data_IF_331579327101
#
_entry.id   IF_331579327101
#
_cell.length_a   1.000
_cell.length_b   1.000
_cell.length_c   1.000
_cell.angle_alpha   90.00
_cell.angle_beta   90.00
_cell.angle_gamma   90.00
#
_symmetry.space_group_name_H-M   'P 1'
#
loop_
_entity.id
_entity.type
_entity.pdbx_description
1 polymer ?
#
# COMPACT_ATOMS: atom_id res chain seq x y z
N UNK A 1 0.41 29.28 -7.98
CA UNK A 1 0.98 28.26 -7.16
C UNK A 1 0.57 27.61 -6.21
N UNK A 2 0.01 26.43 -6.38
CA UNK A 2 -0.89 25.29 -5.87
C UNK A 2 -0.08 24.76 -4.65
N UNK A 3 0.08 25.09 -3.29
CA UNK A 3 1.08 24.66 -2.09
C UNK A 3 0.74 22.93 -2.15
N UNK A 4 2.00 22.20 -2.60
CA UNK A 4 2.13 20.32 -2.51
C UNK A 4 1.77 20.65 -1.07
N UNK A 5 1.77 19.54 0.18
CA UNK A 5 1.86 18.86 1.37
C UNK A 5 2.26 17.24 1.68
N UNK A 6 3.28 17.10 1.59
CA UNK A 6 3.57 15.64 1.98
C UNK A 6 3.73 15.00 3.28
N UNK A 7 2.72 13.99 3.32
CA UNK A 7 2.40 13.21 4.56
C UNK A 7 3.22 12.31 4.42
N UNK A 8 3.40 11.76 6.22
CA UNK A 8 3.62 10.49 6.04
C UNK A 8 2.30 9.13 5.91
N UNK A 9 2.50 8.33 5.17
CA UNK A 9 1.17 7.05 5.91
C UNK A 9 1.29 6.79 7.01
N UNK A 10 -0.20 7.02 7.65
CA UNK A 10 -0.50 6.71 8.81
C UNK A 10 -0.36 5.04 9.50
N UNK A 11 -0.82 4.04 8.74
CA UNK A 11 -0.54 3.11 8.04
C UNK A 11 -0.06 2.55 7.02
N UNK A 12 0.26 0.81 6.77
CA UNK A 12 0.52 -0.06 5.96
C UNK A 12 -0.30 0.20 4.66
N UNK A 13 -0.02 -0.20 3.37
CA UNK A 13 -0.89 0.34 2.13
C UNK A 13 -1.71 -1.23 2.22
N UNK A 14 -1.62 -2.17 2.93
CA UNK A 14 -2.41 -3.37 2.96
C UNK A 14 -3.54 -2.78 4.03
N UNK A 15 -3.20 -2.01 5.31
CA UNK A 15 -4.37 -1.14 6.04
C UNK A 15 -5.26 -0.37 5.19
N UNK A 16 -6.36 -0.79 4.03
CA UNK A 16 -6.85 -0.47 3.13
C UNK A 16 -8.19 0.66 4.13
N UNK A 17 -8.74 0.20 4.71
CA UNK A 17 -10.00 1.12 5.78
C UNK A 17 -9.43 2.26 6.44
N UNK A 18 -7.79 2.24 6.76
CA UNK A 18 -7.01 3.29 7.37
C UNK A 18 -6.82 4.22 6.87
N UNK A 19 -6.25 3.89 5.33
CA UNK A 19 -5.79 4.67 4.50
C UNK A 19 -6.96 5.21 4.00
N UNK A 20 -8.06 4.65 3.58
CA UNK A 20 -9.77 5.27 2.71
C UNK A 20 -10.01 6.19 3.63
N UNK A 21 -10.23 5.84 5.00
CA UNK A 21 -10.70 7.29 5.95
C UNK A 21 -9.94 8.33 6.23
N UNK A 22 -8.42 7.56 6.00
CA UNK A 22 -7.72 9.33 6.75
C UNK A 22 -7.55 10.01 5.35
N UNK A 23 -7.65 9.53 3.96
CA UNK A 23 -7.62 10.58 3.09
C UNK A 23 -9.05 10.85 3.02
N UNK A 24 -10.32 10.87 3.25
CA UNK A 24 -11.28 10.82 3.45
C UNK A 24 -11.25 12.62 4.41
N UNK A 25 -10.68 12.04 5.35
CA UNK A 25 -10.15 13.47 6.87
C UNK A 25 -9.88 14.36 5.98
N UNK A 26 -9.15 14.06 5.37
CA UNK A 26 -7.95 14.85 4.96
C UNK A 26 -8.64 15.81 3.46
N UNK A 27 -9.68 15.30 3.15
CA UNK A 27 -10.23 15.94 2.01
C UNK A 27 -11.57 17.13 2.47
N UNK A 28 -11.98 16.71 3.86
CA UNK A 28 -12.43 17.34 4.93
C UNK A 28 -11.95 18.90 4.98
N UNK A 29 -10.68 18.30 5.09
CA UNK A 29 -9.50 19.77 5.72
C UNK A 29 -9.25 20.44 4.28
N UNK A 30 -9.56 20.07 3.48
CA UNK A 30 -9.51 20.84 1.69
C UNK A 30 -7.89 20.11 1.41
N UNK A 31 -7.26 19.20 1.57
CA UNK A 31 -6.50 18.63 1.47
C UNK A 31 -6.45 17.05 0.64
N UNK A 32 -6.51 17.25 -0.64
CA UNK A 32 -6.52 16.34 -1.43
C UNK A 32 -5.87 15.54 -2.37
N UNK A 33 -5.20 14.06 -2.19
CA UNK A 33 -4.31 13.46 -2.12
C UNK A 33 -4.20 13.37 -3.85
N UNK A 34 -2.76 13.73 -4.51
CA UNK A 34 -2.63 13.60 -5.96
C UNK A 34 -1.06 12.84 -6.20
N UNK A 35 -0.66 12.16 -4.85
CA UNK A 35 0.17 10.99 -5.50
C UNK A 35 0.41 10.29 -4.33
N UNK A 36 0.75 9.17 -4.14
CA UNK A 36 1.02 8.16 -2.75
C UNK A 36 2.12 7.09 -3.64
N UNK A 37 3.00 6.19 -2.37
CA UNK A 37 4.05 5.83 -2.09
C UNK A 37 3.86 5.05 -0.88
N UNK A 38 4.66 4.00 -0.84
CA UNK A 38 4.32 2.23 0.24
C UNK A 38 4.87 3.79 1.91
N UNK A 39 5.24 5.35 1.69
CA UNK A 39 5.69 5.82 2.91
C UNK A 39 5.12 7.00 2.65
N UNK A 40 4.92 7.86 1.52
CA UNK A 40 4.10 9.19 1.46
C UNK A 40 2.88 9.15 0.45
N UNK A 41 2.46 10.46 1.34
CA UNK A 41 1.13 10.63 0.49
C UNK A 41 1.52 12.47 0.02
N UNK A 42 1.29 12.50 -1.25
CA UNK A 42 1.57 14.34 -1.53
C UNK A 42 -0.12 14.44 -1.92
N UNK A 43 -0.05 15.95 -1.07
CA UNK A 43 -1.83 16.26 -1.36
C UNK A 43 -1.76 17.58 -1.58
N UNK A 44 -2.78 18.13 -2.53
CA UNK A 44 -2.78 19.45 -3.09
C UNK A 44 -3.53 20.48 -2.48
N UNK A 45 -3.35 21.67 -1.96
CA UNK A 45 -5.05 22.21 -1.09
C UNK A 45 -5.64 22.74 -1.97
N UNK A 46 -6.78 22.66 -1.57
CA UNK A 46 -8.43 22.50 -2.55
C UNK A 46 -9.34 22.98 -1.82
N UNK A 47 -10.87 23.35 -2.24
CA UNK A 47 -11.80 23.26 -1.13
C UNK A 47 -12.14 22.19 -0.32
N UNK A 48 -12.51 22.46 0.85
CA UNK A 48 -12.83 21.50 1.90
C UNK A 48 -14.63 20.53 1.59
N UNK A 49 -14.07 19.37 0.37
CA UNK A 49 -14.77 18.89 0.49
C UNK A 49 -14.79 17.16 1.06
N UNK A 50 -15.55 16.85 1.69
CA UNK A 50 -15.32 15.20 2.04
C UNK A 50 -15.79 14.04 0.79
N UNK A 51 -14.83 13.56 0.10
CA UNK A 51 -14.68 12.62 -0.23
C UNK A 51 -14.92 11.31 0.19
N UNK A 52 -15.53 9.91 -0.51
CA UNK A 52 -15.18 8.99 -0.23
C UNK A 52 -14.05 8.47 -1.06
N UNK A 53 -12.89 7.59 -0.41
CA UNK A 53 -11.93 6.52 -1.27
C UNK A 53 -11.96 5.30 -1.42
N UNK A 54 -11.52 5.06 -2.14
CA UNK A 54 -11.70 3.26 -2.23
C UNK A 54 -10.27 2.99 -2.80
N UNK A 55 -9.23 2.08 -2.05
CA UNK A 55 -8.58 1.31 -3.06
C UNK A 55 -8.54 -0.44 -3.21
N UNK A 56 -8.33 -0.39 -4.56
CA UNK A 56 -8.73 -1.54 -5.45
C UNK A 56 -7.06 -2.43 -5.40
N UNK A 57 -6.92 -3.41 -5.33
CA UNK A 57 -5.87 -4.19 -5.87
C UNK A 57 -5.43 -3.86 -7.56
N UNK A 58 -4.00 -3.98 -8.13
CA UNK A 58 -4.35 -3.54 -9.54
C UNK A 58 -3.32 -5.29 -9.31
N UNK A 59 -4.44 -5.98 -10.41
CA UNK A 59 -4.44 -7.23 -10.85
C UNK A 59 -2.75 -7.71 -11.03
N UNK A 60 -2.47 -9.19 -10.91
CA UNK A 60 -0.77 -9.29 -10.79
C UNK A 60 -0.64 -10.12 -12.16
N UNK A 61 0.81 -9.23 -12.26
CA UNK A 61 1.02 -9.19 -14.39
C UNK A 61 1.16 -7.67 -14.40
N UNK A 62 1.19 -6.55 -13.88
CA UNK A 62 0.72 -4.89 -14.59
C UNK A 62 2.39 -4.74 -15.34
N UNK A 63 2.98 -5.61 -16.36
CA UNK A 63 4.25 -4.90 -16.70
C UNK A 63 3.72 -5.24 -17.92
N UNK A 64 2.73 -5.68 -18.48
CA UNK A 64 2.27 -5.54 -20.21
C UNK A 64 1.49 -4.46 -20.64
N UNK A 65 1.54 -4.00 -22.01
CA UNK A 65 0.74 -3.19 -22.49
C UNK A 65 -0.50 -3.29 -22.50
N UNK A 66 -0.92 -5.04 -22.52
CA UNK A 66 -2.12 -5.57 -22.32
C UNK A 66 -2.84 -4.80 -20.66
N UNK A 67 -1.84 -4.70 -19.99
CA UNK A 67 -2.30 -4.55 -18.53
C UNK A 67 -2.62 -2.99 -18.34
N UNK A 68 -2.06 -2.04 -19.15
CA UNK A 68 -2.45 -0.87 -19.03
C UNK A 68 -3.52 -0.41 -19.68
N UNK A 69 -4.11 -1.41 -21.19
CA UNK A 69 -5.44 -0.79 -21.26
C UNK A 69 -6.34 -1.53 -20.64
N UNK A 70 -6.21 -2.71 -19.86
CA UNK A 70 -7.16 -3.09 -18.76
C UNK A 70 -7.09 -2.11 -17.96
N UNK A 71 -6.21 -1.60 -17.28
CA UNK A 71 -6.17 -0.44 -16.37
C UNK A 71 -7.50 0.72 -16.66
N UNK A 72 -7.09 1.32 -17.98
CA UNK A 72 -7.72 2.19 -18.34
C UNK A 72 -9.24 2.17 -18.77
N UNK A 73 -9.50 0.71 -18.98
CA UNK A 73 -10.87 0.45 -18.92
C UNK A 73 -11.48 0.44 -17.96
N UNK A 74 -10.90 0.03 -17.51
CA UNK A 74 -11.42 -0.22 -15.29
C UNK A 74 -11.53 1.29 -14.88
N UNK A 75 -10.47 2.08 -15.11
CA UNK A 75 -11.10 3.66 -14.86
C UNK A 75 -12.21 4.41 -15.63
N UNK A 76 -12.18 3.72 -17.02
CA UNK A 76 -13.74 4.23 -17.33
C UNK A 76 -14.65 3.64 -16.92
N UNK A 77 -14.94 2.09 -16.13
CA UNK A 77 -16.05 1.79 -15.91
C UNK A 77 -15.92 2.07 -14.20
N UNK A 78 -14.94 2.39 -13.68
CA UNK A 78 -15.27 3.27 -12.39
C UNK A 78 -15.59 4.43 -12.32
N UNK A 79 -15.32 5.36 -13.27
CA UNK A 79 -15.82 6.44 -13.49
C UNK A 79 -17.35 6.92 -14.49
N UNK A 80 -17.79 5.85 -14.61
CA UNK A 80 -19.42 5.70 -15.55
C UNK A 80 -20.26 5.55 -13.84
N UNK A 81 -19.59 4.85 -12.60
CA UNK A 81 -20.33 4.77 -11.30
C UNK A 81 -20.02 5.89 -10.58
N UNK A 82 -19.60 6.91 -10.89
CA UNK A 82 -18.92 8.13 -9.98
C UNK A 82 -17.26 7.89 -9.36
N UNK A 83 -16.70 7.33 -9.62
CA UNK A 83 -16.09 6.93 -9.19
C UNK A 83 -14.68 7.21 -10.43
N UNK A 84 -13.45 8.39 -9.28
CA UNK A 84 -12.61 8.91 -9.98
C UNK A 84 -11.19 8.18 -9.89
N UNK A 85 -10.49 7.97 -11.11
CA UNK A 85 -9.44 7.19 -10.54
C UNK A 85 -8.19 8.40 -9.74
N UNK A 86 -7.64 8.59 -9.17
CA UNK A 86 -6.68 9.36 -8.17
C UNK A 86 -5.12 9.22 -8.18
N UNK A 87 -5.08 8.32 -7.82
CA UNK A 87 -3.57 7.67 -8.19
C UNK A 87 -3.34 6.16 -7.60
N UNK A 88 -2.14 5.49 -7.83
CA UNK A 88 -1.27 4.45 -7.55
C UNK A 88 -0.71 4.81 -6.12
N UNK A 89 -0.97 3.99 -5.64
CA UNK A 89 -0.07 3.33 -3.72
C UNK A 89 0.10 2.18 -3.84
N UNK A 90 1.21 1.93 -4.15
CA UNK A 90 1.68 1.22 -3.83
C UNK A 90 1.29 -0.35 -5.23
N UNK A 91 0.85 -1.33 -4.12
CA UNK A 91 -0.10 -2.72 -5.07
C UNK A 91 -1.94 -2.05 -5.72
N UNK A 92 -1.57 -0.57 -5.34
CA UNK A 92 -3.77 -0.42 -4.98
C UNK A 92 -3.78 0.20 -6.51
N UNK A 93 -4.62 0.65 -6.94
CA UNK A 93 -5.81 2.07 -7.32
C UNK A 93 -6.50 2.72 -6.26
N UNK A 94 -6.35 4.01 -6.50
CA UNK A 94 -6.53 4.84 -5.37
C UNK A 94 -7.88 5.64 -6.06
N UNK A 95 -9.35 5.72 -6.07
CA UNK A 95 -10.30 6.44 -6.12
C UNK A 95 -10.86 6.78 -5.39
N UNK A 96 -11.60 8.71 -6.27
CA UNK A 96 -12.45 9.00 -5.19
C UNK A 96 -13.72 8.93 -5.74
N UNK A 97 -14.65 9.20 -5.21
CA UNK A 97 -16.09 9.65 -5.46
C UNK A 97 -16.80 11.15 -4.11
N UNK A 98 -17.81 11.32 -4.86
CA UNK A 98 -18.80 12.32 -4.04
C UNK A 98 -19.54 11.80 -2.67
N UNK A 99 -19.25 12.40 -1.63
CA UNK A 99 -20.19 11.43 -0.33
C UNK A 99 -21.79 11.22 -0.78
N UNK A 100 -21.91 9.84 -0.51
CA UNK A 100 -23.61 9.82 -1.41
C UNK A 100 -23.49 9.24 -2.86
N UNK A 101 -21.87 8.62 -3.46
CA UNK A 101 -21.76 7.83 -4.22
C UNK A 101 -22.29 6.51 -4.03
N UNK A 102 -23.12 5.73 -4.14
CA UNK A 102 -23.07 3.89 -4.25
C UNK A 102 -21.76 3.93 -4.37
N UNK A 103 -21.27 2.60 -3.47
CA UNK A 103 -20.33 2.01 -3.65
C UNK A 103 -20.14 1.15 -4.94
N UNK A 104 -19.22 1.13 -5.36
CA UNK A 104 -18.89 0.43 -6.55
C UNK A 104 -19.30 -1.30 -6.57
N UNK A 105 -19.19 -1.59 -5.80
CA UNK A 105 -19.38 -2.94 -5.66
C UNK A 105 -21.03 -2.90 -5.12
N UNK A 106 -21.99 -4.04 -5.41
CA UNK A 106 -23.14 -4.13 -4.99
C UNK A 106 -23.15 -4.93 -3.24
N UNK A 107 -22.86 -5.99 -3.41
CA UNK A 107 -22.50 -6.89 -2.16
C UNK A 107 -21.24 -7.39 -1.70
N UNK A 108 -20.71 -7.65 -0.57
CA UNK A 108 -19.52 -8.15 -0.45
C UNK A 108 -19.18 -9.39 -0.83
N UNK A 109 -19.52 -10.52 -1.53
CA UNK A 109 -19.35 -11.59 -2.29
C UNK A 109 -18.90 -10.88 -4.01
N UNK A 110 -19.87 -9.86 -4.91
CA UNK A 110 -18.85 -9.17 -5.37
C UNK A 110 -17.60 -8.64 -5.59
N UNK A 111 -17.64 -7.97 -4.52
CA UNK A 111 -16.47 -7.41 -3.86
C UNK A 111 -15.30 -8.57 -3.72
N UNK A 112 -16.13 -9.93 -3.15
CA UNK A 112 -14.86 -11.05 -2.69
C UNK A 112 -14.24 -11.62 -4.04
N UNK A 113 -15.02 -11.89 -4.86
CA UNK A 113 -15.01 -12.19 -6.21
C UNK A 113 -14.10 -11.61 -7.50
N UNK A 114 -14.08 -10.09 -6.89
CA UNK A 114 -13.07 -9.02 -7.44
C UNK A 114 -11.68 -9.04 -7.09
N UNK A 115 -11.25 -9.57 -5.92
CA UNK A 115 -10.19 -9.71 -5.68
C UNK A 115 -9.35 -10.65 -5.95
N UNK A 116 -8.54 -10.52 -6.76
CA UNK A 116 -7.23 -11.05 -7.97
C UNK A 116 -7.13 -12.21 -7.03
N UNK A 117 -6.75 -13.72 -7.58
CA UNK A 117 -6.79 -15.06 -6.31
C UNK A 117 -5.21 -14.76 -6.04
N UNK A 118 -4.43 -13.92 -6.72
CA UNK A 118 -3.21 -13.75 -6.60
C UNK A 118 -3.43 -13.23 -4.78
N UNK A 119 -4.01 -12.45 -4.34
CA UNK A 119 -4.42 -11.69 -2.99
C UNK A 119 -4.55 -12.81 -2.23
N UNK A 120 -5.68 -13.43 -2.92
CA UNK A 120 -6.47 -14.43 -2.07
C UNK A 120 -5.61 -15.46 -1.71
N UNK A 121 -4.54 -15.89 -2.39
CA UNK A 121 -3.32 -17.06 -2.92
C UNK A 121 -1.69 -17.42 -2.26
N UNK A 122 -1.25 -17.95 -1.72
CA UNK A 122 0.00 -18.00 -1.25
C UNK A 122 1.37 -17.13 -2.47
N UNK A 123 0.54 -16.73 -3.90
CA UNK A 123 1.75 -16.81 -4.78
C UNK A 123 2.24 -14.86 -4.32
N UNK A 124 1.35 -14.78 -3.66
CA UNK A 124 1.80 -12.93 -3.90
C UNK A 124 2.54 -12.65 -2.11
N UNK A 125 1.92 -13.87 -0.77
CA UNK A 125 2.72 -14.02 -0.20
C UNK A 125 4.20 -14.53 -0.15
N UNK A 126 4.71 -15.43 -1.29
CA UNK A 126 5.59 -15.57 -1.62
C UNK A 126 6.48 -14.71 -2.19
N UNK A 127 6.17 -13.80 -2.67
CA UNK A 127 6.79 -12.61 -3.25
C UNK A 127 7.69 -11.80 -2.43
N UNK A 128 6.56 -11.32 -0.63
CA UNK A 128 6.97 -10.66 -0.12
C UNK A 128 8.12 -11.27 0.32
N UNK A 129 7.67 -12.62 0.99
CA UNK A 129 8.58 -12.99 2.04
C UNK A 129 10.07 -13.46 0.65
N UNK A 130 10.06 -13.64 -0.93
CA UNK A 130 11.66 -13.16 -1.59
C UNK A 130 12.14 -11.85 -1.35
N UNK A 131 11.05 -11.29 -1.34
CA UNK A 131 11.72 -9.47 -1.57
C UNK A 131 12.63 -9.28 0.38
N UNK A 132 12.01 -10.29 1.52
CA UNK A 132 12.51 -9.70 2.65
C UNK A 132 13.32 -11.23 2.81
N UNK A 133 13.52 -11.64 2.36
CA UNK A 133 14.94 -12.98 2.55
C UNK A 133 16.27 -12.29 1.14
N UNK A 134 15.68 -11.63 -0.02
CA UNK A 134 16.71 -10.79 -0.41
C UNK A 134 16.99 -9.78 0.25
N UNK A 135 16.38 -9.11 0.29
CA UNK A 135 16.83 -8.31 2.30
C UNK A 135 18.06 -8.54 3.15
N UNK A 136 17.58 -9.84 3.84
CA UNK A 136 17.96 -10.37 4.72
C UNK A 136 19.41 -11.11 3.96
N UNK A 137 19.48 -11.92 3.31
CA UNK A 137 21.00 -12.08 2.17
C UNK A 137 21.74 -11.17 2.06
N UNK A 138 21.38 -9.89 1.15
CA UNK A 138 21.65 -8.76 1.66
C UNK A 138 22.47 -8.37 2.31
N UNK A 139 21.93 -7.78 3.86
CA UNK A 139 22.41 -7.86 4.83
C UNK A 139 23.67 -8.67 5.46
N UNK A 140 23.46 -10.04 5.19
CA UNK A 140 24.70 -10.51 5.75
C UNK A 140 25.53 -10.69 4.84
N UNK A 141 25.40 -10.90 3.62
CA UNK A 141 26.87 -10.53 2.64
C UNK A 141 27.28 -8.83 2.83
N UNK A 142 26.54 -7.91 3.10
CA UNK A 142 27.05 -6.85 3.36
C UNK A 142 27.85 -7.06 4.78
N UNK A 143 27.16 -7.11 6.12
CA UNK A 143 28.17 -7.66 7.22
C UNK A 143 29.42 -8.68 6.85
N UNK A 144 29.19 -9.71 6.07
CA UNK A 144 30.34 -10.18 5.73
C UNK A 144 31.72 -9.52 4.96
N UNK A 145 31.09 -8.88 3.95
CA UNK A 145 31.99 -7.96 3.33
C UNK A 145 32.69 -7.06 4.15
N UNK A 146 32.24 -6.33 5.24
CA UNK A 146 32.61 -5.36 6.23
C UNK A 146 33.66 -6.37 7.13
N UNK A 147 33.50 -7.55 7.81
CA UNK A 147 34.37 -7.79 8.47
C UNK A 147 35.27 -8.53 7.60
N UNK A 148 34.87 -9.34 6.22
CA UNK A 148 36.58 -9.13 5.62
C UNK A 148 37.70 -8.29 5.54
N UNK A 149 36.81 -6.99 5.44
CA UNK A 149 37.71 -5.59 5.32
C UNK A 149 38.88 -5.41 6.53
N UNK A 150 38.09 -5.10 8.02
CA UNK A 150 38.69 -5.10 9.09
C UNK A 150 39.31 -6.45 9.71
N UNK A 151 39.78 -6.31 10.59
CA UNK A 151 40.32 -7.32 11.55
C UNK A 151 39.45 -6.95 12.95
N UNK A 152 38.28 -6.73 12.92
CA UNK A 152 36.92 -6.03 13.84
C UNK A 152 36.73 -7.71 14.45
N UNK A 153 36.73 -7.18 16.01
CA UNK A 153 36.48 -7.97 16.88
C UNK A 153 35.21 -8.45 16.68
N UNK A 154 34.38 -9.75 16.42
CA UNK A 154 33.07 -10.03 16.26
C UNK A 154 31.98 -8.78 16.99
N UNK A 155 32.50 -9.18 18.19
CA UNK A 155 31.76 -8.58 19.93
C UNK A 155 31.50 -7.02 19.64
N UNK A 156 32.52 -6.42 19.33
CA UNK A 156 32.23 -4.95 19.05
C UNK A 156 31.74 -4.09 18.07
N UNK A 157 31.82 -5.54 16.84
CA UNK A 157 30.99 -4.93 15.56
C UNK A 157 29.17 -5.09 15.69
N UNK A 158 28.76 -5.69 16.59
CA UNK A 158 27.42 -6.27 17.11
C UNK A 158 27.13 -5.35 18.16
N UNK A 159 27.96 -4.96 18.69
CA UNK A 159 27.41 -3.79 20.32
C UNK A 159 27.40 -2.45 19.16
N UNK A 160 27.80 -2.22 17.91
CA UNK A 160 27.61 -0.51 17.35
C UNK A 160 26.55 -0.64 16.99
N UNK A 161 25.58 0.45 17.75
CA UNK A 161 24.03 0.68 17.88
C UNK A 161 24.11 1.01 15.73
N UNK A 162 25.41 2.23 15.53
CA UNK A 162 25.07 2.34 14.15
C UNK A 162 25.09 1.46 13.28
N UNK A 163 25.71 0.31 13.36
CA UNK A 163 25.69 -0.74 12.79
C UNK A 163 24.60 -1.64 12.27
N UNK A 164 23.57 -1.83 13.54
CA UNK A 164 22.62 -2.23 13.27
C UNK A 164 21.71 -1.46 13.17
N UNK A 165 21.21 0.01 13.04
CA UNK A 165 20.08 0.73 12.44
C UNK A 165 19.49 0.68 11.73
N UNK A 166 19.56 0.51 10.25
CA UNK A 166 19.82 0.19 9.14
C UNK A 166 18.85 -1.47 8.82
N UNK A 167 19.37 -2.24 9.46
CA UNK A 167 19.20 -3.51 9.62
C UNK A 167 17.80 -4.23 10.58
N UNK A 168 18.19 -3.34 11.90
CA UNK A 168 16.73 -2.98 12.25
C UNK A 168 15.84 -2.10 12.27
N UNK A 169 16.07 -1.27 11.52
CA UNK A 169 14.84 -0.68 10.57
C UNK A 169 14.18 -1.11 9.45
N UNK A 170 14.93 -1.78 8.56
CA UNK A 170 14.50 -2.81 7.54
C UNK A 170 13.63 -3.99 8.00
N UNK A 171 14.27 -4.50 8.60
CA UNK A 171 13.09 -5.85 10.00
C UNK A 171 11.64 -5.28 10.62
N UNK A 172 11.50 -3.99 10.83
CA UNK A 172 10.62 -3.68 11.74
C UNK A 172 9.43 -3.01 10.80
N UNK A 173 10.25 -2.58 9.09
CA UNK A 173 9.42 -1.99 7.91
C UNK A 173 8.32 -3.20 7.72
N UNK A 174 10.07 -4.69 7.36
CA UNK A 174 9.23 -6.15 6.44
C UNK A 174 8.37 -6.84 7.81
N UNK A 175 8.06 -6.32 8.71
CA UNK A 175 7.48 -7.37 9.74
C UNK A 175 6.47 -6.25 10.11
N UNK A 176 6.36 -4.96 9.72
CA UNK A 176 4.92 -4.10 9.76
C UNK A 176 4.09 -4.36 8.40
N UNK A 177 4.64 -5.01 7.33
CA UNK A 177 4.46 -5.19 5.94
C UNK A 177 3.59 -6.24 5.63
N UNK A 178 4.57 -7.33 6.28
CA UNK A 178 3.77 -8.90 7.14
C UNK A 178 2.20 -8.68 7.42
N UNK A 179 2.44 -7.71 8.21
CA UNK A 179 1.29 -8.28 9.39
C UNK A 179 0.19 -7.82 8.65
N UNK A 180 0.37 -6.30 8.13
CA UNK A 180 -1.06 -5.59 7.36
C UNK A 180 -1.53 -6.87 6.40
N UNK A 181 -0.63 -7.11 5.49
CA UNK A 181 -0.90 -8.17 4.50
C UNK A 181 -1.81 -9.20 5.17
N UNK A 182 -1.59 -10.09 6.32
CA UNK A 182 -1.80 -11.13 6.27
C UNK A 182 -3.00 -10.75 7.05
N UNK A 183 -3.52 -9.39 8.03
CA UNK A 183 -4.96 -9.29 8.04
C UNK A 183 -5.52 -9.19 7.02
N UNK A 184 -4.88 -8.43 6.20
CA UNK A 184 -6.09 -8.42 4.36
C UNK A 184 -6.16 -9.78 3.75
N UNK A 185 -5.53 -10.72 4.04
CA UNK A 185 -5.41 -12.06 3.37
C UNK A 185 -6.77 -12.66 4.41
N UNK A 186 -6.78 -12.32 6.04
CA UNK A 186 -7.98 -12.75 6.55
C UNK A 186 -8.58 -12.20 6.48
N UNK A 187 -9.11 -11.04 6.43
CA UNK A 187 -11.00 -10.52 6.48
C UNK A 187 -11.24 -10.70 4.74
N UNK A 188 -10.66 -11.12 3.81
CA UNK A 188 -11.18 -11.33 2.09
C UNK A 188 -11.14 -12.72 2.42
N UNK A 189 -10.46 -14.24 3.39
CA UNK A 189 -10.87 -15.14 3.34
C UNK A 189 -12.28 -15.67 3.96
N UNK A 190 -12.67 -14.14 5.00
CA UNK A 190 -13.80 -14.45 6.14
C UNK A 190 -14.92 -13.81 5.50
N UNK A 191 -14.89 -13.01 4.37
CA UNK A 191 -16.24 -12.98 3.50
C UNK A 191 -16.58 -11.70 4.26
N UNK A 192 -16.02 -11.02 4.84
CA UNK A 192 -16.16 -9.56 6.16
C UNK A 192 -16.41 -8.47 4.76
N UNK A 193 -17.26 -7.94 4.39
CA UNK A 193 -17.28 -6.89 3.85
C UNK A 193 -16.63 -5.73 4.84
N UNK A 194 -15.83 -4.98 3.43
CA UNK A 194 -15.35 -3.62 3.70
C UNK A 194 -15.70 -2.72 4.75
N UNK A 195 -16.05 -2.20 6.07
CA UNK A 195 -16.30 -1.34 6.83
C UNK A 195 -16.85 -0.40 5.67
N UNK A 196 -17.64 0.05 5.67
CA UNK A 196 -18.14 1.30 4.74
C UNK A 196 -17.69 2.63 5.67
N UNK A 197 -16.67 3.30 4.77
CA UNK A 197 -16.40 4.68 5.61
C UNK A 197 -17.58 5.64 6.43
N UNK A 198 -17.76 5.44 7.58
CA UNK A 198 -18.84 6.51 8.30
C UNK A 198 -18.53 7.68 8.04
#
# INVERSE_FOLDING_TARGET
MTKCKRKLLPAEPYEIDALESWFSDLSAEGLHVQKANALFATFIEGEKKRLLFRMEPKQAGALSALDKIKAEERHAQHKEKGWSFVCKLDYFYVYAAEEGTADYFATPEEEGAYYPDSLKGNKFFNFIHIENLLLVVLIVAYIFILHRQTTYDWVEGFANPFCNLPVLFFAILAGRRSRGFVKLQRSLAAGEPHPQPT
#
